data_IF_197827460567
#
_entry.id   IF_197827460567
#
_cell.length_a   1.000
_cell.length_b   1.000
_cell.length_c   1.000
_cell.angle_alpha   90.00
_cell.angle_beta   90.00
_cell.angle_gamma   90.00
#
_symmetry.space_group_name_H-M   'P 1'
#
loop_
_entity.id
_entity.type
_entity.pdbx_description
1 polymer ?
#
# COMPACT_ATOMS: atom_id res chain seq x y z
N UNK A 1 7.72 -1.83 -9.20
CA UNK A 1 6.41 -2.03 -8.88
C UNK A 1 6.58 -3.37 -7.33
N UNK A 2 6.39 -2.90 -6.50
CA UNK A 2 5.87 -3.99 -5.51
C UNK A 2 5.34 -5.14 -5.54
N UNK A 3 5.86 -6.29 -4.76
CA UNK A 3 5.04 -7.75 -5.45
C UNK A 3 4.22 -7.74 -3.61
N UNK A 4 3.66 -8.90 -3.77
CA UNK A 4 2.72 -9.12 -2.47
C UNK A 4 3.26 -9.52 -1.21
N UNK A 5 4.70 -10.25 -1.42
CA UNK A 5 5.64 -10.04 -0.68
C UNK A 5 6.11 -8.79 0.68
N UNK A 6 5.95 -7.86 -0.85
CA UNK A 6 7.05 -6.29 -0.44
C UNK A 6 6.23 -5.74 0.67
N UNK A 7 4.29 -5.74 0.34
CA UNK A 7 3.84 -4.86 0.44
C UNK A 7 3.27 -6.12 2.51
N UNK A 8 3.61 -7.08 2.02
CA UNK A 8 3.45 -7.85 3.77
C UNK A 8 4.37 -7.21 4.21
N UNK A 9 5.64 -7.30 4.08
CA UNK A 9 6.75 -6.70 4.96
C UNK A 9 6.15 -5.05 5.51
N UNK A 10 5.57 -4.47 4.91
CA UNK A 10 4.99 -3.13 5.23
C UNK A 10 3.95 -3.02 6.24
N UNK A 11 3.56 -4.53 6.19
CA UNK A 11 2.56 -4.37 7.20
C UNK A 11 3.09 -5.70 8.61
N UNK A 12 4.07 -6.24 8.54
CA UNK A 12 5.12 -6.72 9.22
C UNK A 12 5.25 -5.87 10.45
N UNK A 13 5.20 -6.14 11.71
CA UNK A 13 5.13 -5.35 12.98
C UNK A 13 4.39 -3.97 13.21
N UNK A 14 3.60 -4.11 12.06
CA UNK A 14 2.06 -3.30 12.35
C UNK A 14 1.42 -4.13 13.54
N UNK A 15 0.66 -3.23 15.03
CA UNK A 15 -0.31 -3.68 15.58
C UNK A 15 -1.98 -3.47 15.11
N UNK A 16 -2.98 -3.98 14.71
CA UNK A 16 -4.27 -3.56 14.54
C UNK A 16 -4.34 -2.67 15.59
N UNK A 17 -5.18 -1.28 14.99
CA UNK A 17 -5.53 -0.16 15.68
C UNK A 17 -6.60 -0.49 16.48
N UNK A 18 -7.36 -1.85 16.27
CA UNK A 18 -8.89 -1.95 16.96
C UNK A 18 -8.40 -2.59 18.34
N UNK A 19 -6.92 -3.42 18.46
CA UNK A 19 -7.42 -4.36 19.39
C UNK A 19 -6.23 -4.41 20.14
N UNK A 20 -4.78 -3.65 19.33
CA UNK A 20 -3.59 -3.75 19.60
C UNK A 20 -2.27 -5.13 19.72
N UNK A 21 -3.48 -6.21 18.70
CA UNK A 21 -2.67 -7.45 18.88
C UNK A 21 -1.72 -7.26 17.18
N UNK A 22 -0.64 -8.30 17.26
CA UNK A 22 0.38 -7.78 15.92
C UNK A 22 -0.74 -8.38 14.89
N UNK A 23 -0.43 -7.44 13.76
CA UNK A 23 -0.92 -8.03 12.51
C UNK A 23 -0.31 -8.66 11.71
N UNK A 24 -0.42 -10.28 11.40
CA UNK A 24 -0.12 -11.16 10.65
C UNK A 24 0.86 -10.42 9.54
N UNK A 25 1.90 -11.38 8.98
CA UNK A 25 2.64 -10.66 8.16
C UNK A 25 1.81 -11.21 6.45
N UNK A 26 0.48 -11.30 6.23
CA UNK A 26 -0.33 -11.99 5.31
C UNK A 26 -1.14 -10.83 5.36
N UNK A 27 -0.99 -10.37 3.86
CA UNK A 27 -2.14 -9.73 2.90
C UNK A 27 -3.36 -10.40 2.19
N UNK A 28 -4.53 -10.12 2.58
CA UNK A 28 -5.27 -10.49 1.24
C UNK A 28 -5.40 -9.07 0.18
N UNK A 29 -5.78 -9.53 -0.94
CA UNK A 29 -5.94 -8.88 -2.11
C UNK A 29 -7.33 -9.18 -2.86
N UNK A 30 -7.94 -7.91 -3.57
CA UNK A 30 -9.10 -8.45 -4.18
C UNK A 30 -8.69 -7.38 -5.47
N UNK A 31 -9.17 -7.89 -6.67
CA UNK A 31 -9.06 -6.91 -7.91
C UNK A 31 -9.92 -5.95 -7.46
N UNK A 32 -8.98 -4.58 -7.91
CA UNK A 32 -9.90 -3.28 -7.52
C UNK A 32 -8.90 -2.38 -8.69
N UNK A 33 -9.61 -2.20 -9.87
CA UNK A 33 -9.12 -1.35 -11.07
C UNK A 33 -9.03 -0.09 -10.66
N UNK A 34 -9.81 -0.02 -9.91
CA UNK A 34 -10.33 1.83 -9.68
C UNK A 34 -9.49 2.50 -7.88
N UNK A 35 -9.00 1.63 -7.36
CA UNK A 35 -8.65 2.17 -5.80
C UNK A 35 -7.60 1.09 -5.54
N UNK A 36 -6.97 0.27 -6.29
CA UNK A 36 -6.37 -0.63 -5.83
C UNK A 36 -4.45 -0.56 -6.11
N UNK A 37 -4.11 -0.97 -5.49
CA UNK A 37 -2.12 -1.04 -6.13
C UNK A 37 -1.55 -1.62 -6.89
N UNK A 38 -0.59 -1.24 -7.72
CA UNK A 38 0.33 -1.66 -9.22
C UNK A 38 0.71 -2.81 -8.35
N UNK A 39 0.55 -4.28 -8.59
CA UNK A 39 1.67 -5.40 -8.04
C UNK A 39 1.97 -5.94 -9.01
N UNK A 40 3.39 -6.35 -8.67
CA UNK A 40 4.01 -7.03 -9.96
C UNK A 40 3.04 -8.64 -9.71
N UNK A 41 3.48 -8.64 -11.42
CA UNK A 41 2.74 -10.06 -11.57
C UNK A 41 1.23 -10.41 -11.81
N UNK A 42 0.27 -9.19 -11.56
CA UNK A 42 -1.13 -8.66 -11.64
C UNK A 42 -1.50 -8.02 -12.63
N UNK A 43 -2.52 -7.99 -13.62
CA UNK A 43 -2.72 -7.65 -15.08
C UNK A 43 -3.19 -6.11 -14.59
N UNK A 44 -3.98 -5.87 -13.49
CA UNK A 44 -4.69 -4.97 -12.66
C UNK A 44 -4.58 -4.92 -11.28
N UNK A 45 -4.97 -3.42 -10.47
CA UNK A 45 -4.57 -2.88 -9.53
C UNK A 45 -5.21 -4.00 -8.31
N UNK A 46 -4.76 -3.92 -7.39
CA UNK A 46 -5.00 -4.65 -6.34
C UNK A 46 -5.76 -4.09 -5.00
N UNK A 47 -6.70 -4.25 -4.54
CA UNK A 47 -7.19 -3.48 -3.18
C UNK A 47 -6.34 -4.69 -2.07
N UNK A 48 -5.58 -3.77 -1.00
CA UNK A 48 -4.76 -5.18 -0.68
C UNK A 48 -5.48 -5.01 0.98
N UNK A 49 -5.43 -5.67 1.46
CA UNK A 49 -6.18 -5.30 3.33
C UNK A 49 -5.10 -6.62 4.30
N UNK A 50 -5.48 -6.36 5.25
CA UNK A 50 -5.19 -7.42 6.12
C UNK A 50 -6.20 -7.48 7.39
N UNK A 51 -6.27 -8.82 7.44
CA UNK A 51 -7.17 -9.20 8.64
C UNK A 51 -6.30 -9.16 9.74
N UNK A 52 -6.93 -9.01 11.15
CA UNK A 52 -6.98 -9.18 12.39
C UNK A 52 -6.55 -10.30 13.19
N UNK A 53 -5.64 -11.71 12.92
CA UNK A 53 -6.03 -12.69 13.29
C UNK A 53 -6.89 -12.84 14.98
N UNK A 54 -7.06 -11.84 15.68
CA UNK A 54 -7.64 -11.77 16.50
C UNK A 54 -9.47 -11.30 16.76
N UNK A 55 -9.07 -10.08 16.33
CA UNK A 55 -10.64 -9.67 16.36
C UNK A 55 -11.09 -9.62 15.10
N UNK A 56 -10.85 -10.64 14.24
CA UNK A 56 -11.68 -10.59 12.78
C UNK A 56 -11.56 -9.23 12.31
N UNK A 57 -11.11 -8.47 12.45
CA UNK A 57 -11.10 -6.65 11.90
C UNK A 57 -10.16 -7.13 10.64
N UNK A 58 -11.14 -6.38 9.15
CA UNK A 58 -10.04 -6.17 8.21
C UNK A 58 -9.61 -4.85 8.11
N UNK A 59 -8.75 -4.65 7.89
CA UNK A 59 -7.85 -3.37 7.52
C UNK A 59 -7.29 -2.78 6.28
N UNK A 60 -8.00 -2.16 5.26
CA UNK A 60 -7.15 -1.81 4.06
C UNK A 60 -5.44 -1.00 4.36
N UNK A 61 -4.96 -1.69 3.42
CA UNK A 61 -3.23 -1.26 3.58
C UNK A 61 -3.42 0.11 3.38
N UNK A 62 -4.11 0.72 2.35
CA UNK A 62 -3.78 2.33 2.05
C UNK A 62 -4.51 2.98 3.70
N UNK A 63 -5.25 2.07 4.55
CA UNK A 63 -5.60 2.83 5.71
C UNK A 63 -4.44 3.03 6.97
N UNK A 64 -3.95 1.74 6.71
CA UNK A 64 -2.61 1.40 7.74
C UNK A 64 -1.46 1.97 7.28
N UNK A 65 -1.24 2.15 5.83
CA UNK A 65 -0.19 2.59 5.57
C UNK A 65 -0.13 4.44 5.41
N UNK A 66 -1.37 5.23 5.23
CA UNK A 66 -1.45 6.44 4.92
C UNK A 66 -1.13 7.04 3.64
N UNK A 67 -0.30 7.78 3.70
CA UNK A 67 0.96 8.49 2.57
C UNK A 67 2.05 8.27 2.34
N UNK A 68 2.23 6.64 3.05
CA UNK A 68 3.67 6.23 2.35
C UNK A 68 3.24 5.58 1.08
N UNK A 69 1.58 5.19 0.84
CA UNK A 69 1.63 4.86 -0.74
C UNK A 69 1.32 5.95 -1.55
N UNK A 70 1.24 7.54 -1.52
CA UNK A 70 1.31 8.25 -2.54
C UNK A 70 2.52 8.17 -2.99
N UNK A 71 3.37 8.18 -2.22
CA UNK A 71 5.24 7.41 -2.54
C UNK A 71 5.15 6.47 -3.82
N UNK A 72 4.90 5.03 -3.11
CA UNK A 72 4.90 4.06 -4.24
C UNK A 72 3.87 3.68 -4.66
N UNK A 73 2.86 4.44 -5.20
CA UNK A 73 1.83 4.64 -6.48
C UNK A 73 2.23 5.30 -6.92
N UNK A 74 3.40 5.99 -7.09
CA UNK A 74 3.69 7.82 -7.86
C UNK A 74 4.47 7.08 -8.90
N UNK A 75 3.70 6.84 -9.99
CA UNK A 75 4.06 6.84 -11.64
C UNK A 75 5.25 7.75 -11.86
N UNK A 76 6.67 7.87 -12.41
CA UNK A 76 7.03 9.02 -12.43
C UNK A 76 6.94 9.99 -13.77
N UNK A 77 6.25 11.32 -13.00
CA UNK A 77 6.10 12.57 -13.88
C UNK A 77 7.28 12.96 -13.96
N UNK A 78 8.25 12.38 -14.75
CA UNK A 78 9.50 12.95 -15.58
C UNK A 78 9.05 14.16 -16.08
N UNK A 79 9.31 15.28 -15.78
CA UNK A 79 9.79 16.74 -16.65
C UNK A 79 10.46 18.18 -15.71
N UNK A 80 10.77 18.50 -14.58
CA UNK A 80 11.78 19.03 -15.74
C UNK A 80 11.65 20.15 -16.53
N UNK A 81 11.57 21.23 -15.55
CA UNK A 81 11.82 22.29 -15.92
C UNK A 81 12.54 23.34 -14.84
N UNK A 82 13.95 23.40 -14.75
CA UNK A 82 14.40 24.33 -14.25
C UNK A 82 14.27 25.87 -15.20
N UNK A 83 13.33 26.68 -14.35
CA UNK A 83 13.85 28.10 -14.60
C UNK A 83 14.52 28.99 -14.01
N UNK A 84 15.62 28.71 -14.17
CA UNK A 84 16.62 30.39 -13.87
C UNK A 84 16.49 30.63 -14.60
N UNK A 85 16.13 32.03 -14.88
CA UNK A 85 16.55 34.04 -15.57
C UNK A 85 15.75 34.64 -14.87
N UNK A 86 16.99 35.52 -13.90
CA UNK A 86 17.75 36.30 -14.08
C UNK A 86 16.91 37.38 -14.73
N UNK A 87 16.68 38.80 -13.82
CA UNK A 87 15.81 40.13 -14.57
C UNK A 87 15.51 40.70 -13.02
#
# INVERSE_FOLDING_TARGET
>A
MLNLDDYAKLVEGKTCPRCGEKLPPKIGHRLDPKHGFDVEGFPARLMLYVTCSKCGYVWELVELLGEVVGKLGGSEETSGEKKVYGG
#
